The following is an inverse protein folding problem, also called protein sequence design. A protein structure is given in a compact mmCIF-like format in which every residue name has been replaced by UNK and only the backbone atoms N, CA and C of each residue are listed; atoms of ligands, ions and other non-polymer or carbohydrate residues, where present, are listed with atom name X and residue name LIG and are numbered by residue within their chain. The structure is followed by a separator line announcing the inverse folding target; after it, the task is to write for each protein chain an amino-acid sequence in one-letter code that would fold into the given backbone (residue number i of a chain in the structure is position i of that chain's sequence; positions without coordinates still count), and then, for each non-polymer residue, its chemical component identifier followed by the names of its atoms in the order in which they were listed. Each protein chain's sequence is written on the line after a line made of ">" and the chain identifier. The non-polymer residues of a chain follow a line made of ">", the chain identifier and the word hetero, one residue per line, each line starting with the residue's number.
data_IF_867190196548
#
_entry.id   IF_867190196548
#
_cell.length_a   1.000
_cell.length_b   1.000
_cell.length_c   1.000
_cell.angle_alpha   90.00
_cell.angle_beta   90.00
_cell.angle_gamma   90.00
#
_symmetry.space_group_name_H-M   'P 1'
#
loop_
_entity.id
_entity.type
_entity.pdbx_description
1 polymer ?
#
# COMPACT_ATOMS: atom_id res chain seq x y z
N UNK A 1 10.41 -6.96 21.32
CA UNK A 1 10.22 -6.73 22.76
C UNK A 1 9.03 -5.40 22.19
N UNK A 2 7.99 -5.97 22.28
CA UNK A 2 6.76 -4.97 22.23
C UNK A 2 6.57 -4.45 23.77
N UNK A 3 6.89 -3.07 23.73
CA UNK A 3 6.46 -2.00 24.62
C UNK A 3 5.02 -2.39 24.37
N UNK A 4 4.24 -2.81 25.12
CA UNK A 4 2.61 -2.04 25.35
C UNK A 4 2.41 -0.75 25.16
N UNK A 5 1.71 -1.02 23.73
CA UNK A 5 1.47 0.95 23.22
C UNK A 5 0.50 0.69 23.86
N UNK A 6 0.44 2.33 24.45
CA UNK A 6 -1.04 2.35 25.32
C UNK A 6 -1.92 2.80 23.83
N UNK A 7 -3.43 3.03 25.34
CA UNK A 7 -4.33 3.46 24.10
C UNK A 7 -4.34 4.60 23.52
N UNK A 8 -4.84 4.21 22.16
CA UNK A 8 -4.65 5.94 21.33
C UNK A 8 -3.16 5.60 20.85
N UNK A 9 -2.35 4.96 20.52
CA UNK A 9 -0.91 4.85 20.00
C UNK A 9 -0.88 5.48 18.28
N UNK A 10 -0.03 6.14 17.97
CA UNK A 10 0.89 6.72 17.13
C UNK A 10 1.68 5.89 16.71
N UNK A 11 1.97 5.63 15.69
CA UNK A 11 3.21 5.18 14.77
C UNK A 11 3.18 6.30 13.64
N UNK A 12 4.46 6.97 14.14
CA UNK A 12 5.27 8.09 13.03
C UNK A 12 5.48 7.36 11.84
N UNK A 13 6.33 6.01 11.75
CA UNK A 13 6.52 5.06 10.57
C UNK A 13 5.55 5.01 9.74
N UNK A 14 4.41 5.09 9.98
CA UNK A 14 2.97 4.69 9.37
C UNK A 14 2.72 6.26 8.65
N UNK A 15 4.02 7.24 8.48
CA UNK A 15 3.20 8.62 7.85
C UNK A 15 3.02 8.72 6.13
N UNK A 16 4.32 7.78 5.67
CA UNK A 16 4.29 7.22 4.39
C UNK A 16 2.80 6.88 3.88
N UNK A 17 2.39 5.59 4.54
CA UNK A 17 1.41 4.71 4.37
C UNK A 17 -0.06 5.32 4.26
N UNK A 18 -0.21 6.76 4.84
CA UNK A 18 -1.33 7.17 5.50
C UNK A 18 -1.34 8.69 4.38
N UNK A 19 -0.18 8.76 3.94
CA UNK A 19 -0.02 9.66 2.87
C UNK A 19 -0.06 9.38 1.26
N UNK A 20 -0.18 8.25 1.20
CA UNK A 20 -0.05 7.43 -0.06
C UNK A 20 -1.12 7.06 -0.52
N UNK A 21 -2.27 6.95 0.99
CA UNK A 21 -3.26 6.42 1.19
C UNK A 21 -4.73 7.71 1.11
N UNK A 22 -3.91 9.31 0.94
CA UNK A 22 -4.64 10.20 0.87
C UNK A 22 -4.63 10.48 -0.74
N UNK A 23 -3.52 10.16 -1.38
CA UNK A 23 -3.09 10.46 -2.31
C UNK A 23 -4.00 9.61 -3.66
N UNK A 24 -3.87 8.02 -3.23
CA UNK A 24 -4.60 7.22 -4.14
C UNK A 24 -6.37 7.47 -3.81
N UNK A 25 -6.63 8.15 -3.15
CA UNK A 25 -8.10 8.23 -2.66
C UNK A 25 -8.60 9.81 -3.73
N UNK A 26 -7.72 10.73 -3.76
CA UNK A 26 -7.98 11.70 -4.44
C UNK A 26 -7.62 11.18 -5.88
N UNK A 27 -6.89 10.53 -6.17
CA UNK A 27 -6.25 10.00 -7.34
C UNK A 27 -7.98 9.25 -8.10
N UNK A 28 -8.49 8.84 -7.15
CA UNK A 28 -9.59 7.73 -7.15
C UNK A 28 -10.76 8.72 -7.47
N UNK A 29 -10.72 9.81 -6.70
CA UNK A 29 -12.07 10.83 -7.09
C UNK A 29 -11.95 11.56 -8.28
N UNK A 30 -10.59 12.24 -8.71
CA UNK A 30 -10.36 12.87 -9.91
C UNK A 30 -10.54 11.86 -11.03
N UNK A 31 -10.49 11.03 -11.03
CA UNK A 31 -10.36 10.09 -12.34
C UNK A 31 -11.56 9.22 -12.87
N UNK A 32 -11.81 9.78 -11.69
CA UNK A 32 -13.38 8.40 -11.46
C UNK A 32 -13.46 6.86 -11.73
N UNK A 33 -11.83 6.61 -11.58
CA UNK A 33 -11.67 4.79 -11.57
C UNK A 33 -11.91 4.14 -11.14
N UNK A 34 -13.04 4.36 -9.32
CA UNK A 34 -13.40 3.39 -8.55
C UNK A 34 -15.05 3.46 -8.53
N UNK A 35 -15.27 4.85 -8.59
CA UNK A 35 -17.18 5.28 -9.00
C UNK A 35 -17.50 6.21 -10.32
N UNK A 36 -18.64 6.16 -10.31
CA UNK A 36 -19.00 6.93 -11.90
C UNK A 36 -18.60 8.51 -11.32
N UNK A 37 -18.42 9.08 -12.26
CA UNK A 37 -18.31 10.78 -11.79
C UNK A 37 -19.80 10.94 -11.00
N UNK A 38 -19.40 12.18 -9.86
CA UNK A 38 -20.55 12.51 -9.13
C UNK A 38 -21.13 11.45 -8.00
N UNK A 39 -20.92 10.12 -8.37
CA UNK A 39 -21.13 9.10 -6.72
C UNK A 39 -20.68 9.46 -5.56
N UNK A 40 -20.87 8.90 -4.72
CA UNK A 40 -20.03 8.89 -3.37
C UNK A 40 -19.20 7.92 -3.09
N UNK A 41 -18.05 7.73 -2.38
CA UNK A 41 -17.31 6.76 -1.65
C UNK A 41 -17.73 6.71 -0.20
N UNK A 42 -18.41 5.90 -0.35
CA UNK A 42 -17.97 5.11 1.24
C UNK A 42 -16.73 4.51 1.44
N UNK A 43 -16.25 5.12 2.62
CA UNK A 43 -14.86 4.91 2.92
C UNK A 43 -14.72 4.57 4.25
N UNK A 44 -14.19 3.40 4.80
CA UNK A 44 -14.02 2.87 6.18
C UNK A 44 -12.50 2.62 6.33
N UNK A 45 -12.21 3.06 7.95
CA UNK A 45 -11.19 2.75 8.41
C UNK A 45 -11.39 2.09 9.49
N UNK A 46 -11.16 0.74 9.55
CA UNK A 46 -12.13 -0.69 9.94
C UNK A 46 -11.25 -0.38 11.31
N UNK A 47 -10.10 -0.33 11.73
CA UNK A 47 -9.04 0.15 12.79
C UNK A 47 -8.36 1.10 12.90
N UNK A 48 -9.26 2.16 13.35
CA UNK A 48 -8.96 3.37 12.76
C UNK A 48 -8.14 4.86 14.55
N UNK A 49 -8.02 3.58 15.27
CA UNK A 49 -7.34 4.21 16.17
C UNK A 49 -8.00 5.58 16.69
N UNK A 50 -6.41 6.53 17.23
CA UNK A 50 -6.91 7.79 17.52
C UNK A 50 -7.60 8.87 15.52
N UNK A 51 -8.01 8.29 14.69
CA UNK A 51 -8.79 8.66 13.73
C UNK A 51 -7.69 9.55 12.71
N UNK A 52 -6.49 9.14 12.83
CA UNK A 52 -5.14 10.15 11.95
C UNK A 52 -5.53 9.97 10.72
N UNK A 53 -5.75 8.72 10.16
CA UNK A 53 -6.20 8.13 8.63
C UNK A 53 -7.12 9.39 8.48
N UNK A 54 -8.30 9.11 8.84
CA UNK A 54 -9.44 9.55 8.33
C UNK A 54 -9.62 11.48 8.66
N UNK A 55 -8.86 11.62 9.23
CA UNK A 55 -8.65 13.36 9.25
C UNK A 55 -8.12 13.57 8.39
N UNK A 56 -6.95 13.02 8.04
CA UNK A 56 -6.34 12.72 6.52
C UNK A 56 -7.18 12.86 5.73
N UNK A 57 -7.88 12.08 5.15
CA UNK A 57 -8.72 12.21 4.09
C UNK A 57 -9.98 13.00 4.18
N UNK A 58 -10.64 13.34 5.26
CA UNK A 58 -11.47 14.76 5.42
C UNK A 58 -10.77 16.07 5.07
N UNK A 59 -9.41 16.03 5.54
CA UNK A 59 -9.00 17.47 5.28
C UNK A 59 -8.46 17.64 3.89
N UNK A 60 -7.40 16.20 3.79
CA UNK A 60 -6.48 16.93 2.63
C UNK A 60 -6.98 16.02 1.42
N UNK A 61 -7.84 15.37 0.83
CA UNK A 61 -8.24 15.17 -0.38
C UNK A 61 -9.34 16.37 -0.76
N UNK A 62 -9.05 16.58 -1.97
CA UNK A 62 -9.03 18.50 -2.44
C UNK A 62 -11.13 18.66 -2.44
N UNK A 63 -11.25 19.86 -1.64
CA UNK A 63 -12.37 20.53 -1.24
C UNK A 63 -13.67 20.36 -2.53
N UNK A 64 -13.32 20.00 -3.65
CA UNK A 64 -14.14 19.54 -4.48
C UNK A 64 -14.86 18.23 -4.60
N UNK A 65 -14.12 17.23 -3.53
CA UNK A 65 -14.33 15.90 -3.91
C UNK A 65 -14.51 15.82 -2.58
N UNK A 66 -14.91 16.53 -1.63
CA UNK A 66 -14.66 15.95 0.17
C UNK A 66 -16.18 15.70 -0.04
N UNK A 67 -17.21 16.49 -0.67
CA UNK A 67 -18.64 16.14 -0.44
C UNK A 67 -19.26 14.84 -0.87
N UNK A 68 -18.33 14.40 -1.71
CA UNK A 68 -18.65 13.14 -2.00
C UNK A 68 -18.12 11.47 -0.82
N UNK A 69 -17.64 12.45 -0.45
CA UNK A 69 -16.34 11.17 0.83
C UNK A 69 -17.91 10.93 1.92
N UNK A 70 -18.51 9.79 2.28
CA UNK A 70 -18.93 9.26 3.63
C UNK A 70 -18.13 8.26 4.26
N UNK A 71 -17.22 8.57 5.44
CA UNK A 71 -16.25 8.03 6.19
C UNK A 71 -16.75 7.67 7.50
N UNK A 72 -16.53 6.45 7.31
CA UNK A 72 -16.68 5.62 8.71
C UNK A 72 -15.16 5.47 9.52
N UNK A 73 -15.29 5.41 10.62
CA UNK A 73 -14.06 5.14 11.52
C UNK A 73 -14.71 4.17 12.68
N UNK A 74 -14.17 3.06 12.44
CA UNK A 74 -14.09 1.67 13.53
C UNK A 74 -13.31 1.93 14.43
N UNK A 75 -13.51 1.65 15.65
CA UNK A 75 -12.33 0.67 16.77
C UNK A 75 -12.68 0.16 17.76
N UNK A 76 -12.48 -0.77 18.42
CA UNK A 76 -13.16 -1.50 19.56
C UNK A 76 -12.52 -0.77 20.76
N UNK A 77 -11.51 0.23 20.64
CA UNK A 77 -10.77 1.04 21.86
C UNK A 77 -11.83 2.26 22.26
N UNK A 78 -12.31 2.27 23.46
CA UNK A 78 -13.02 3.53 23.75
C UNK A 78 -12.03 4.80 23.90
N UNK A 79 -11.25 4.56 24.61
CA UNK A 79 -10.24 5.73 24.91
C UNK A 79 -9.65 6.15 23.42
N UNK A 80 -9.04 5.04 22.51
CA UNK A 80 -8.81 5.95 21.10
C UNK A 80 -9.97 6.51 20.26
N UNK A 81 -11.17 6.29 20.24
CA UNK A 81 -12.22 6.49 19.48
C UNK A 81 -12.63 8.11 20.28
N UNK A 82 -12.54 8.23 21.64
CA UNK A 82 -13.14 9.52 22.53
C UNK A 82 -11.91 10.55 22.00
N UNK A 83 -10.77 9.85 21.85
CA UNK A 83 -9.31 11.04 21.33
C UNK A 83 -9.76 10.87 19.70
N UNK A 84 -10.39 10.77 19.14
CA UNK A 84 -10.53 10.56 17.23
C UNK A 84 -11.52 12.06 17.34
N UNK A 85 -13.05 11.73 18.41
CA UNK A 85 -13.43 12.78 18.73
C UNK A 85 -13.45 14.30 18.81
N UNK A 86 -12.44 14.27 20.09
CA UNK A 86 -11.87 14.99 20.84
C UNK A 86 -11.10 15.84 19.53
N UNK A 87 -10.38 15.27 18.53
CA UNK A 87 -9.63 15.58 18.11
C UNK A 87 -9.72 16.31 16.66
N UNK A 88 -11.14 15.91 16.30
CA UNK A 88 -11.85 16.22 14.89
C UNK A 88 -12.68 17.62 15.62
N UNK A 89 -13.54 17.84 16.61
CA UNK A 89 -14.02 18.80 17.03
C UNK A 89 -12.84 19.97 17.01
N UNK A 90 -11.34 19.52 17.87
CA UNK A 90 -10.52 20.66 17.11
C UNK A 90 -10.25 20.96 16.47
N UNK A 91 -10.43 20.52 15.20
CA UNK A 91 -9.41 20.66 13.98
C UNK A 91 -10.76 19.94 12.67
N UNK A 92 -11.69 21.16 12.50
CA UNK A 92 -12.68 20.80 11.66
C UNK A 92 -12.72 20.59 10.39
N UNK A 93 -13.09 20.28 9.44
CA UNK A 93 -12.85 20.17 8.32
C UNK A 93 -13.20 21.68 7.23
N UNK A 94 -12.85 22.36 7.06
CA UNK A 94 -12.76 23.08 6.04
C UNK A 94 -14.10 23.31 5.44
N UNK A 95 -14.73 22.47 4.71
CA UNK A 95 -15.62 22.49 4.36
C UNK A 95 -16.96 21.35 5.27
N UNK A 96 -17.88 22.41 6.30
CA UNK A 96 -18.74 21.69 6.46
C UNK A 96 -19.45 20.42 5.70
N UNK A 97 -20.01 19.21 5.68
CA UNK A 97 -20.40 18.30 4.89
C UNK A 97 -21.49 17.99 6.06
N UNK A 98 -22.13 18.99 6.10
CA UNK A 98 -23.78 18.46 6.48
C UNK A 98 -24.39 17.32 5.56
N UNK A 99 -23.79 15.99 6.08
CA UNK A 99 -24.45 15.04 5.19
C UNK A 99 -25.55 14.22 6.47
N UNK A 100 -26.72 15.29 6.23
CA UNK A 100 -28.19 14.66 6.87
C UNK A 100 -27.99 13.14 6.55
N UNK A 101 -28.21 12.90 7.42
CA UNK A 101 -28.65 11.40 7.63
C UNK A 101 -29.62 10.75 6.81
N UNK A 102 -30.40 11.63 6.50
CA UNK A 102 -31.43 11.44 4.93
C UNK A 102 -31.41 10.99 3.60
N UNK A 103 -29.57 10.51 4.02
CA UNK A 103 -29.63 10.35 2.00
C UNK A 103 -29.85 8.80 1.77
N UNK A 104 -31.10 8.73 1.12
CA UNK A 104 -32.03 7.37 0.42
C UNK A 104 -31.33 6.39 0.11
N UNK A 105 -29.77 6.79 -0.06
CA UNK A 105 -29.31 6.08 -1.08
C UNK A 105 -27.96 4.90 -0.11
N UNK A 106 -28.35 5.12 1.26
CA UNK A 106 -27.55 3.99 2.61
C UNK A 106 -29.30 3.34 2.71
N UNK A 107 -29.64 2.29 2.33
CA UNK A 107 -30.45 0.84 2.61
C UNK A 107 -30.22 0.50 3.70
N UNK A 108 -28.59 0.66 4.19
CA UNK A 108 -28.28 0.74 5.99
C UNK A 108 -27.50 1.93 6.15
N UNK A 109 -27.63 2.60 6.70
CA UNK A 109 -26.42 3.51 7.16
C UNK A 109 -25.45 2.41 8.62
N UNK A 110 -24.29 3.26 7.97
CA UNK A 110 -23.38 1.66 9.06
C UNK A 110 -23.97 2.21 10.79
N UNK A 111 -24.03 1.48 11.68
CA UNK A 111 -24.26 1.74 12.95
C UNK A 111 -22.90 2.38 13.40
N UNK A 112 -23.37 3.70 14.07
CA UNK A 112 -22.99 4.58 14.66
C UNK A 112 -22.99 6.09 15.04
N UNK A 113 -22.29 6.68 15.67
CA UNK A 113 -22.67 8.40 15.98
C UNK A 113 -21.72 9.24 15.01
N UNK A 114 -22.61 10.24 14.46
CA UNK A 114 -21.69 11.03 13.48
C UNK A 114 -21.15 12.19 14.11
N UNK A 115 -19.93 12.48 13.73
CA UNK A 115 -18.85 13.46 14.72
C UNK A 115 -18.49 14.34 13.31
N UNK A 116 -18.60 15.66 13.23
CA UNK A 116 -18.24 16.28 12.20
C UNK A 116 -17.97 15.63 10.26
N UNK A 117 -18.87 14.83 10.38
CA UNK A 117 -18.96 14.07 8.92
C UNK A 117 -18.49 12.96 8.64
N UNK A 118 -18.27 12.33 9.79
CA UNK A 118 -17.45 11.02 10.27
C UNK A 118 -18.27 10.05 10.44
N UNK A 119 -18.80 9.18 10.62
CA UNK A 119 -19.33 7.68 11.41
C UNK A 119 -18.23 7.03 12.27
N UNK A 120 -18.73 7.46 13.79
CA UNK A 120 -17.64 6.55 14.29
C UNK A 120 -18.11 5.56 14.74
N UNK A 121 -17.80 4.31 14.80
CA UNK A 121 -18.35 3.32 15.81
C UNK A 121 -17.38 2.54 16.54
N UNK A 122 -18.57 1.95 17.74
CA UNK A 122 -17.57 0.82 18.16
C UNK A 122 -17.56 -0.26 18.07
N UNK A 123 -16.77 -1.42 17.75
CA UNK A 123 -17.68 -2.66 16.86
C UNK A 123 -16.25 -3.35 17.03
N UNK A 124 -16.34 -4.95 16.62
CA UNK A 124 -15.16 -5.67 16.79
C UNK A 124 -15.46 -5.17 14.78
N UNK A 125 -13.50 -5.22 14.15
CA UNK A 125 -13.61 -4.49 12.54
C UNK A 125 -14.26 -5.52 11.62
N UNK A 126 -14.58 -6.91 11.88
CA UNK A 126 -15.04 -7.76 10.98
C UNK A 126 -16.78 -7.69 11.20
N UNK A 127 -16.99 -7.00 11.86
CA UNK A 127 -18.40 -6.58 11.70
C UNK A 127 -18.21 -5.17 11.05
N UNK A 128 -17.98 -4.28 11.55
CA UNK A 128 -18.11 -3.11 11.00
C UNK A 128 -17.16 -2.75 9.84
N UNK A 129 -17.06 -3.90 8.98
CA UNK A 129 -16.47 -4.69 7.76
C UNK A 129 -18.02 -4.77 6.76
N UNK A 130 -18.31 -5.39 7.51
CA UNK A 130 -20.18 -5.76 7.07
C UNK A 130 -21.42 -5.14 7.18
N UNK A 131 -21.26 -4.00 7.64
CA UNK A 131 -22.08 -2.82 8.24
C UNK A 131 -23.29 -2.83 6.86
N UNK A 132 -21.83 -2.20 5.47
CA UNK A 132 -22.45 -1.52 4.87
C UNK A 132 -21.21 -2.09 3.84
N UNK A 133 -22.05 -1.31 2.50
CA UNK A 133 -21.23 -1.68 0.67
C UNK A 133 -19.98 -0.69 1.12
N UNK A 134 -18.80 -1.01 1.38
CA UNK A 134 -18.01 0.18 1.34
C UNK A 134 -17.37 0.15 -0.35
N UNK A 135 -17.06 0.93 -0.86
CA UNK A 135 -15.56 1.55 -1.93
C UNK A 135 -14.23 1.84 -1.53
N UNK A 136 -13.89 2.07 -0.16
CA UNK A 136 -12.85 2.05 0.16
C UNK A 136 -12.82 1.67 1.33
N UNK A 137 -11.92 0.89 1.68
CA UNK A 137 -11.79 0.52 2.83
C UNK A 137 -9.80 0.45 3.53
N UNK A 138 -9.46 0.40 4.63
CA UNK A 138 -8.42 0.19 5.41
C UNK A 138 -8.39 -0.57 6.41
N UNK A 139 -7.58 -1.57 6.36
CA UNK A 139 -7.20 -2.30 7.71
C UNK A 139 -5.79 -2.36 7.54
N UNK A 140 -5.58 -1.73 8.83
CA UNK A 140 -4.46 -1.74 9.31
C UNK A 140 -4.02 -1.98 10.90
N UNK A 141 -4.05 -3.35 11.05
CA UNK A 141 -4.14 -4.02 12.49
C UNK A 141 -2.44 -4.19 12.82
N UNK A 142 -2.76 -4.14 14.02
CA UNK A 142 -1.08 -4.56 14.63
C UNK A 142 -1.09 -6.32 14.19
N UNK A 143 0.08 -6.47 13.88
CA UNK A 143 0.63 -7.86 13.48
C UNK A 143 0.07 -8.12 12.00
N UNK A 144 -0.63 -8.90 12.04
CA UNK A 144 -1.45 -9.96 10.90
C UNK A 144 -2.71 -9.57 10.34
N UNK A 145 -3.02 -9.04 9.27
CA UNK A 145 -4.43 -9.07 8.91
C UNK A 145 -5.13 -10.10 8.70
N UNK A 146 -4.65 -11.15 8.50
CA UNK A 146 -5.64 -12.49 8.43
C UNK A 146 -7.04 -12.64 8.75
N UNK A 147 -6.97 -12.16 9.89
CA UNK A 147 -8.33 -12.57 10.66
C UNK A 147 -9.29 -11.12 9.93
N UNK A 148 -9.41 -10.10 9.21
CA UNK A 148 -10.26 -9.35 8.48
C UNK A 148 -10.73 -9.79 7.32
N UNK A 149 -9.25 -10.33 6.64
CA UNK A 149 -9.59 -10.45 5.16
C UNK A 149 -11.00 -10.92 4.66
N UNK A 150 -11.40 -11.77 5.41
CA UNK A 150 -12.72 -12.84 4.57
C UNK A 150 -14.12 -11.78 4.74
N UNK A 151 -14.11 -10.97 6.09
CA UNK A 151 -15.35 -10.02 6.31
C UNK A 151 -14.88 -8.94 5.34
N UNK A 152 -14.12 -8.40 5.27
CA UNK A 152 -13.50 -6.97 4.42
C UNK A 152 -13.90 -7.58 2.97
N UNK A 153 -13.22 -8.85 2.60
CA UNK A 153 -13.68 -9.08 0.88
C UNK A 153 -15.35 -9.26 0.73
N UNK A 154 -15.84 -9.79 1.72
CA UNK A 154 -17.74 -9.90 1.58
C UNK A 154 -18.39 -8.41 1.72
N UNK A 155 -17.44 -7.72 2.59
CA UNK A 155 -18.62 -6.53 2.92
C UNK A 155 -18.29 -5.77 1.91
N UNK A 156 -17.26 -5.64 0.93
CA UNK A 156 -16.71 -4.86 0.05
C UNK A 156 -18.10 -4.20 -1.11
N UNK A 157 -18.58 -3.22 -1.63
CA UNK A 157 -19.55 -3.00 -3.18
C UNK A 157 -18.88 -3.94 -4.19
N UNK A 158 -19.83 -3.66 -5.18
CA UNK A 158 -19.41 -4.31 -6.11
C UNK A 158 -18.12 -3.90 -6.68
N UNK A 159 -17.33 -2.81 -7.33
CA UNK A 159 -16.21 -2.42 -7.15
C UNK A 159 -15.87 -1.51 -6.29
N UNK A 160 -14.84 -1.82 -5.31
CA UNK A 160 -13.96 -1.38 -4.32
C UNK A 160 -12.52 -1.42 -4.79
N UNK A 161 -12.23 -0.65 -3.48
CA UNK A 161 -10.60 -0.55 -2.88
C UNK A 161 -10.08 -0.82 -1.92
N UNK A 162 -9.13 -2.10 -1.25
CA UNK A 162 -8.90 -2.29 -0.17
C UNK A 162 -7.08 -1.98 -0.28
N UNK A 163 -6.98 -1.34 1.10
CA UNK A 163 -5.75 -1.14 1.45
C UNK A 163 -5.55 -2.05 2.72
N UNK A 164 -4.09 -2.98 2.35
CA UNK A 164 -4.01 -3.77 3.51
C UNK A 164 -2.51 -3.73 4.44
N UNK A 165 -2.58 -3.05 5.33
CA UNK A 165 -1.01 -3.65 6.34
C UNK A 165 -0.86 -4.35 6.80
N UNK A 166 0.20 -5.26 6.89
CA UNK A 166 0.59 -6.44 7.78
C UNK A 166 1.78 -5.91 8.35
N UNK A 167 1.86 -5.56 9.47
CA UNK A 167 3.65 -5.49 10.53
C UNK A 167 4.15 -7.25 10.87
N UNK A 168 3.36 -7.87 10.87
CA UNK A 168 4.26 -9.38 11.25
C UNK A 168 5.20 -9.68 10.13
N UNK A 169 6.12 -8.88 9.71
CA UNK A 169 7.16 -8.96 8.54
C UNK A 169 7.66 -10.48 8.38
N UNK A 170 8.65 -10.96 9.99
CA UNK A 170 9.30 -12.28 10.18
C UNK A 170 7.99 -13.12 9.86
N UNK A 171 7.11 -13.28 9.64
CA UNK A 171 6.01 -14.10 9.22
C UNK A 171 6.12 -13.95 7.61
N UNK A 172 6.03 -12.87 6.76
CA UNK A 172 5.93 -12.48 5.62
C UNK A 172 7.25 -12.99 4.86
N UNK A 173 8.36 -12.65 5.51
CA UNK A 173 9.72 -12.79 4.98
C UNK A 173 10.38 -14.26 5.15
N UNK A 174 9.58 -15.03 5.98
CA UNK A 174 9.69 -16.34 5.94
C UNK A 174 10.29 -17.16 6.96
N UNK A 175 11.06 -15.40 7.39
CA UNK A 175 12.25 -16.00 9.45
C UNK A 175 11.32 -16.21 10.54
N UNK A 176 10.56 -16.48 10.24
CA UNK A 176 9.48 -17.22 11.05
C UNK A 176 8.30 -18.25 10.19
N UNK A 177 9.08 -19.47 9.83
CA UNK A 177 8.73 -20.45 8.51
C UNK A 177 6.97 -21.22 9.53
N UNK A 178 6.81 -21.67 10.39
CA UNK A 178 5.93 -21.81 11.05
C UNK A 178 4.94 -21.01 11.13
N UNK A 179 4.73 -19.60 11.74
CA UNK A 179 4.38 -18.52 11.66
C UNK A 179 3.75 -18.11 9.87
N UNK A 180 4.41 -18.26 8.98
CA UNK A 180 4.03 -17.57 7.68
C UNK A 180 3.58 -18.99 6.83
N UNK A 181 3.43 -20.35 7.28
CA UNK A 181 2.35 -21.72 7.02
C UNK A 181 1.27 -21.16 7.80
N UNK A 182 1.12 -20.82 8.75
CA UNK A 182 -0.39 -21.16 9.94
C UNK A 182 -0.76 -19.88 9.24
N UNK A 183 -0.38 -18.36 8.93
CA UNK A 183 -1.24 -17.36 8.42
C UNK A 183 -1.46 -17.05 6.83
N UNK A 184 -0.44 -17.81 6.64
CA UNK A 184 -0.16 -17.23 4.85
C UNK A 184 -0.05 -18.16 3.50
N UNK A 185 -0.44 -19.24 4.29
CA UNK A 185 -0.09 -20.70 4.00
C UNK A 185 0.64 -20.72 2.50
N UNK A 186 1.82 -20.02 2.99
CA UNK A 186 3.08 -20.31 2.27
C UNK A 186 4.89 -20.62 2.80
N UNK A 187 6.11 -20.73 2.14
CA UNK A 187 7.05 -20.95 2.46
C UNK A 187 7.41 -20.14 1.89
N UNK A 188 8.59 -19.52 2.54
CA UNK A 188 9.63 -18.60 2.04
C UNK A 188 10.94 -19.05 2.15
N UNK A 189 11.82 -18.34 1.31
CA UNK A 189 13.34 -18.70 1.46
C UNK A 189 13.88 -17.29 2.11
N UNK A 190 14.59 -17.57 2.85
CA UNK A 190 15.10 -16.05 3.88
C UNK A 190 16.34 -15.97 2.78
N UNK A 191 16.43 -14.86 1.53
CA UNK A 191 17.51 -14.17 0.90
C UNK A 191 17.07 -13.09 0.35
N UNK A 192 17.72 -12.36 -0.06
CA UNK A 192 17.73 -10.99 -0.65
C UNK A 192 16.47 -10.21 -1.28
N UNK A 193 15.60 -11.57 -1.49
CA UNK A 193 14.22 -11.04 -2.09
C UNK A 193 13.25 -11.13 -1.39
N UNK A 194 13.28 -12.12 -0.33
CA UNK A 194 12.44 -12.35 0.91
C UNK A 194 11.06 -10.94 1.11
N UNK A 195 12.05 -10.05 1.12
CA UNK A 195 11.09 -8.40 1.13
C UNK A 195 10.13 -8.90 0.15
N UNK A 196 10.45 -8.89 -1.26
CA UNK A 196 9.87 -8.83 -2.21
C UNK A 196 8.68 -10.27 -2.02
N UNK A 197 9.07 -11.30 -1.92
CA UNK A 197 7.92 -12.37 -1.08
C UNK A 197 7.72 -11.94 -0.39
N UNK A 198 7.34 -11.17 0.53
CA UNK A 198 6.36 -10.97 1.69
C UNK A 198 5.45 -9.87 1.12
N UNK A 199 5.32 -9.21 0.29
CA UNK A 199 4.77 -8.22 -0.69
C UNK A 199 3.36 -9.36 -1.76
N UNK A 200 4.27 -10.06 -2.13
CA UNK A 200 3.50 -11.09 -2.96
C UNK A 200 2.67 -12.71 -1.87
N UNK A 201 3.56 -12.84 -1.08
CA UNK A 201 2.51 -13.68 -0.19
C UNK A 201 1.96 -13.04 -0.07
N UNK A 202 1.17 -11.63 0.43
CA UNK A 202 0.12 -11.37 1.35
C UNK A 202 -1.25 -10.88 0.08
N UNK A 203 -0.39 -10.29 -1.19
CA UNK A 203 -1.20 -10.11 -2.29
C UNK A 203 -1.79 -11.58 -2.77
N UNK A 204 -1.39 -12.45 -2.63
CA UNK A 204 -1.75 -14.15 -2.78
C UNK A 204 -2.61 -14.77 -2.24
N UNK A 205 -2.64 -14.02 -0.89
CA UNK A 205 -3.59 -14.53 0.22
C UNK A 205 -4.79 -13.63 0.25
N UNK A 206 -4.73 -12.46 -0.50
CA UNK A 206 -6.20 -11.40 -0.88
C UNK A 206 -6.73 -11.91 -1.83
N UNK A 207 -5.61 -11.81 -2.99
CA UNK A 207 -6.70 -12.86 -4.28
C UNK A 207 -7.18 -13.86 -4.14
N UNK A 208 -6.64 -15.08 -3.08
CA UNK A 208 -7.43 -16.27 -3.08
C UNK A 208 -8.51 -16.33 -1.83
N UNK A 209 -8.46 -15.39 -0.95
CA UNK A 209 -9.75 -14.79 -0.64
C UNK A 209 -10.73 -13.94 -1.20
N UNK A 210 -10.82 -13.28 -1.99
CA UNK A 210 -11.44 -12.50 -3.10
C UNK A 210 -11.81 -13.69 -4.13
N UNK A 211 -11.08 -14.44 -4.80
CA UNK A 211 -11.35 -15.48 -5.50
C UNK A 211 -12.67 -16.46 -4.99
N UNK A 212 -12.85 -16.39 -3.19
CA UNK A 212 -13.62 -17.44 -2.92
C UNK A 212 -14.75 -16.64 -2.53
N UNK A 213 -14.91 -15.58 -3.38
CA UNK A 213 -16.32 -14.61 -3.25
C UNK A 213 -16.24 -14.17 -4.07
N UNK A 214 -16.21 -14.86 -5.53
CA UNK A 214 -16.42 -14.57 -7.05
C UNK A 214 -15.96 -13.28 -6.89
N UNK A 215 -14.60 -12.55 -6.81
CA UNK A 215 -14.41 -11.75 -6.87
C UNK A 215 -12.29 -11.59 -7.20
N UNK A 216 -12.29 -10.51 -8.31
CA UNK A 216 -10.53 -10.72 -8.23
C UNK A 216 -10.52 -9.37 -7.95
N UNK A 217 -9.20 -9.47 -8.06
CA UNK A 217 -8.09 -8.40 -7.48
C UNK A 217 -7.22 -7.65 -8.78
N UNK A 218 -6.94 -6.45 -8.49
CA UNK A 218 -5.88 -5.94 -9.51
C UNK A 218 -5.02 -5.27 -8.29
N UNK A 219 -3.81 -5.37 -8.45
CA UNK A 219 -2.93 -4.68 -7.78
C UNK A 219 -2.82 -2.99 -8.08
N UNK A 220 -3.09 -2.04 -7.11
CA UNK A 220 -2.29 -0.56 -7.63
C UNK A 220 -1.60 0.12 -7.26
N UNK A 221 -0.68 -0.36 -5.69
CA UNK A 221 0.37 -0.20 -5.36
C UNK A 221 0.58 -1.50 -3.92
N UNK A 222 1.78 -2.01 -4.02
CA UNK A 222 2.00 -2.79 -2.91
C UNK A 222 3.36 -3.02 -3.35
N UNK A 223 3.96 -2.77 -1.88
CA UNK A 223 4.87 -2.12 -1.10
C UNK A 223 5.67 -2.88 0.45
N UNK A 224 6.82 -3.04 0.40
CA UNK A 224 7.49 -3.21 1.82
C UNK A 224 8.11 -1.51 2.11
N UNK A 225 7.58 -1.43 3.04
CA UNK A 225 8.05 0.01 3.83
C UNK A 225 8.91 0.06 5.62
N UNK A 226 9.67 -0.87 5.37
CA UNK A 226 10.72 -1.19 6.15
C UNK A 226 10.54 -2.00 7.29
N UNK A 227 8.86 -1.62 7.62
CA UNK A 227 8.59 -2.33 8.85
C UNK A 227 7.04 -2.85 8.88
N UNK A 228 7.07 -2.92 7.66
CA UNK A 228 5.51 -3.40 7.44
C UNK A 228 5.50 -3.54 5.89
N UNK A 229 4.64 -4.84 5.59
CA UNK A 229 4.39 -4.85 3.66
C UNK A 229 2.67 -3.90 3.79
N UNK A 230 2.62 -3.06 2.75
CA UNK A 230 0.97 -2.34 2.53
C UNK A 230 0.92 -2.68 1.22
N UNK A 231 -0.25 -3.15 0.70
CA UNK A 231 -0.70 -3.55 -0.39
C UNK A 231 -2.17 -2.53 -0.73
N UNK A 232 -2.21 -1.99 -1.81
CA UNK A 232 -3.51 -1.72 -2.29
C UNK A 232 -4.04 -2.21 -3.49
N UNK A 233 -5.02 -3.11 -3.12
CA UNK A 233 -5.72 -3.72 -4.39
C UNK A 233 -7.10 -3.12 -5.14
N UNK A 234 -7.68 -2.63 -6.15
CA UNK A 234 -8.83 -3.00 -6.92
C UNK A 234 -9.49 -3.97 -6.65
N UNK A 235 -10.47 -4.09 -6.29
CA UNK A 235 -11.43 -5.19 -5.94
C UNK A 235 -12.58 -5.23 -6.44
N UNK A 236 -13.00 -6.01 -7.80
CA UNK A 236 -14.27 -6.12 -8.45
C UNK A 236 -14.73 -7.77 -8.36
N UNK A 237 -16.25 -7.95 -8.48
CA UNK A 237 -17.19 -8.71 -8.33
C UNK A 237 -16.73 -9.50 -9.90
N UNK A 238 -16.45 -10.69 -10.05
CA UNK A 238 -16.34 -11.39 -11.57
C UNK A 238 -15.89 -12.64 -11.33
N UNK A 239 -17.08 -13.47 -11.80
CA UNK A 239 -16.48 -14.93 -11.83
C UNK A 239 -15.46 -15.68 -12.31
N UNK A 240 -15.70 -15.30 -13.73
CA UNK A 240 -14.20 -14.98 -14.62
C UNK A 240 -13.19 -14.73 -13.90
N UNK A 241 -12.97 -13.79 -13.42
CA UNK A 241 -11.37 -12.93 -12.66
C UNK A 241 -11.06 -13.52 -11.63
N UNK A 242 -12.15 -14.05 -11.10
CA UNK A 242 -12.27 -14.90 -9.71
C UNK A 242 -11.22 -16.36 -10.41
N UNK A 243 -11.73 -17.22 -11.15
CA UNK A 243 -10.92 -18.13 -12.07
C UNK A 243 -9.61 -17.74 -12.31
N UNK A 244 -9.42 -16.51 -13.05
CA UNK A 244 -8.10 -16.16 -13.53
C UNK A 244 -7.16 -16.01 -12.59
N UNK A 245 -7.47 -15.78 -11.26
CA UNK A 245 -6.72 -15.28 -10.14
C UNK A 245 -5.86 -16.48 -9.51
N UNK A 246 -5.82 -17.46 -9.72
CA UNK A 246 -4.86 -19.22 -9.84
C UNK A 246 -4.07 -18.56 -10.88
N UNK A 247 -4.21 -18.29 -12.20
CA UNK A 247 -3.02 -17.79 -13.11
C UNK A 247 -2.17 -17.01 -12.89
N UNK A 248 -2.32 -15.91 -11.94
CA UNK A 248 -1.17 -15.22 -10.91
C UNK A 248 -0.80 -16.14 -9.44
N UNK A 249 -1.27 -16.86 -9.57
CA UNK A 249 -0.52 -17.67 -8.56
C UNK A 249 0.65 -18.52 -9.20
N UNK A 250 1.82 -18.32 -8.32
CA UNK A 250 3.07 -19.06 -8.35
C UNK A 250 4.29 -19.32 -7.11
N UNK A 251 4.87 -19.49 -7.79
CA UNK A 251 5.93 -19.94 -6.88
C UNK A 251 7.32 -19.07 -7.45
N UNK A 252 8.31 -18.16 -6.73
CA UNK A 252 10.19 -17.78 -6.86
C UNK A 252 10.42 -19.11 -6.86
N UNK A 253 11.40 -19.38 -8.04
CA UNK A 253 12.91 -20.57 -7.93
C UNK A 253 13.70 -19.75 -8.10
N UNK A 254 14.96 -19.83 -6.84
CA UNK A 254 15.95 -19.11 -7.21
C UNK A 254 16.71 -20.03 -8.28
N UNK A 255 17.67 -19.50 -9.47
CA UNK A 255 18.63 -20.18 -10.52
C UNK A 255 19.77 -20.12 -9.93
N UNK A 256 20.58 -21.06 -10.38
CA UNK A 256 22.11 -21.47 -9.63
C UNK A 256 22.86 -19.76 -10.15
N UNK A 257 22.61 -18.75 -11.17
CA UNK A 257 23.17 -17.61 -11.48
C UNK A 257 22.84 -16.66 -10.78
N UNK A 258 22.19 -16.70 -9.56
CA UNK A 258 21.57 -15.72 -8.68
C UNK A 258 20.18 -15.06 -9.10
N UNK A 259 19.88 -15.44 -10.28
CA UNK A 259 18.43 -14.71 -10.79
C UNK A 259 17.35 -15.78 -10.00
N UNK A 260 16.25 -15.72 -10.48
CA UNK A 260 14.96 -15.74 -10.33
C UNK A 260 14.00 -16.37 -10.88
N UNK A 261 13.07 -16.89 -11.24
CA UNK A 261 11.99 -17.28 -11.94
C UNK A 261 10.84 -17.54 -11.51
N UNK A 262 9.55 -17.37 -12.32
CA UNK A 262 8.28 -17.33 -11.43
C UNK A 262 7.93 -19.11 -12.23
N UNK A 263 7.48 -19.49 -11.03
CA UNK A 263 6.86 -20.80 -11.62
C UNK A 263 5.50 -21.13 -11.11
N UNK A 264 4.39 -22.20 -11.98
CA UNK A 264 2.53 -22.32 -11.18
C UNK A 264 3.12 -23.26 -10.15
N UNK A 265 4.33 -24.43 -10.34
CA UNK A 265 4.29 -25.24 -9.18
C UNK A 265 5.79 -25.90 -9.43
N UNK A 266 6.61 -25.80 -8.59
CA UNK A 266 8.03 -26.51 -8.27
C UNK A 266 8.26 -27.76 -8.61
N UNK A 267 9.12 -28.40 -9.28
CA UNK A 267 9.39 -29.92 -9.44
C UNK A 267 9.85 -30.13 -8.27
N UNK A 268 9.89 -31.52 -7.98
CA UNK A 268 10.48 -32.29 -6.34
C UNK A 268 11.96 -31.90 -5.92
N UNK A 269 13.00 -31.48 -7.04
CA UNK A 269 14.44 -30.71 -6.97
C UNK A 269 14.11 -29.64 -6.39
N UNK A 270 13.52 -29.19 -6.66
CA UNK A 270 13.08 -27.29 -6.67
C UNK A 270 12.24 -26.92 -5.40
N UNK A 271 11.54 -27.55 -4.66
CA UNK A 271 11.01 -27.28 -3.59
C UNK A 271 11.68 -26.70 -2.51
N UNK A 272 12.92 -27.31 -2.41
CA UNK A 272 14.01 -26.36 -1.23
C UNK A 272 14.27 -25.06 -1.89
N UNK A 273 14.52 -24.65 -2.73
CA UNK A 273 14.78 -23.50 -3.25
C UNK A 273 13.50 -22.50 -3.70
N UNK A 274 12.37 -23.15 -3.38
CA UNK A 274 10.81 -22.19 -4.07
C UNK A 274 10.69 -21.30 -2.42
N UNK A 275 10.06 -20.21 -2.69
CA UNK A 275 8.90 -19.32 -2.45
C UNK A 275 7.79 -19.55 -2.72
N UNK A 276 6.89 -19.50 -1.88
CA UNK A 276 5.20 -19.37 -2.37
C UNK A 276 4.52 -20.22 -1.54
N UNK A 277 3.16 -20.93 -2.02
CA UNK A 277 2.51 -20.28 -3.26
C UNK A 277 2.15 -18.99 -2.81
N UNK A 278 2.53 -17.75 -4.11
CA UNK A 278 2.41 -16.24 -3.55
C UNK A 278 2.24 -15.28 -4.87
N UNK A 279 1.67 -14.21 -5.24
CA UNK A 279 1.47 -13.45 -5.84
C UNK A 279 2.35 -13.57 -7.25
N UNK A 280 2.46 -13.76 -8.60
CA UNK A 280 3.44 -13.94 -9.28
C UNK A 280 3.16 -12.84 -10.90
N UNK A 281 1.88 -12.18 -10.70
CA UNK A 281 1.74 -10.83 -11.67
C UNK A 281 2.23 -9.98 -11.27
N UNK A 282 1.90 -8.52 -11.82
CA UNK A 282 2.33 -7.19 -11.55
C UNK A 282 1.67 -7.07 -10.53
N UNK A 283 2.84 -6.09 -9.41
CA UNK A 283 2.59 -5.65 -8.49
C UNK A 283 2.01 -4.24 -8.48
N UNK A 284 1.22 -2.79 -9.24
CA UNK A 284 1.47 -1.87 -9.57
C UNK A 284 0.11 -1.90 -10.56
N UNK A 285 -0.29 -0.58 -10.67
CA UNK A 285 -0.96 -0.13 -11.75
C UNK A 285 -0.38 1.18 -12.54
N UNK A 286 0.45 1.48 -13.89
CA UNK A 286 1.12 2.11 -14.13
C UNK A 286 0.60 3.26 -14.24
N UNK A 287 -0.72 3.28 -14.26
CA UNK A 287 -1.48 5.02 -14.76
C UNK A 287 -1.73 5.43 -13.62
N UNK A 288 -1.74 4.76 -12.68
CA UNK A 288 -2.38 5.17 -11.04
C UNK A 288 -0.71 5.89 -10.50
N UNK A 289 -0.10 4.72 -10.52
CA UNK A 289 1.29 4.73 -9.57
C UNK A 289 1.93 5.73 -10.08
N UNK A 290 2.39 6.02 -11.82
CA UNK A 290 3.14 7.61 -12.35
C UNK A 290 2.84 8.73 -11.84
N UNK A 291 1.33 8.99 -11.25
CA UNK A 291 0.83 10.05 -10.81
C UNK A 291 1.01 10.42 -9.29
N UNK A 292 1.87 9.37 -8.41
CA UNK A 292 1.84 9.88 -7.05
C UNK A 292 3.55 10.58 -6.97
N UNK A 293 3.15 11.36 -7.98
CA UNK A 293 5.11 12.16 -7.68
C UNK A 293 5.30 13.33 -6.26
N UNK A 294 6.28 13.48 -5.74
CA UNK A 294 6.68 14.18 -5.18
C UNK A 294 6.54 15.69 -5.36
N UNK A 295 5.64 16.38 -6.18
CA UNK A 295 5.02 17.36 -6.63
C UNK A 295 3.31 17.15 -6.53
N UNK A 296 2.89 16.19 -6.43
CA UNK A 296 1.61 16.01 -6.40
C UNK A 296 1.11 15.90 -4.93
N UNK A 297 2.42 15.15 -4.39
CA UNK A 297 2.00 14.96 -2.80
C UNK A 297 2.03 16.07 -2.20
N UNK A 298 2.90 17.18 -2.75
CA UNK A 298 2.32 18.79 -2.12
C UNK A 298 1.26 19.44 -1.83
N UNK A 299 1.45 19.07 -3.43
CA UNK A 299 -0.49 20.15 -3.64
C UNK A 299 -1.63 19.73 -3.23
N UNK A 300 -1.29 17.90 -2.60
CA UNK A 300 -2.59 17.27 -1.93
C UNK A 300 -2.62 17.64 -0.19
N UNK A 301 -1.47 17.43 0.15
CA UNK A 301 -0.90 16.69 1.24
C UNK A 301 -0.30 17.82 2.03
N UNK A 302 0.24 19.13 1.43
CA UNK A 302 0.29 19.88 2.47
C UNK A 302 -0.64 21.43 2.64
N UNK A 303 -0.44 21.87 4.10
CA UNK A 303 -1.14 23.08 3.64
C UNK A 303 -1.17 24.15 2.69
N UNK A 304 -2.11 24.99 2.45
CA UNK A 304 -1.81 26.04 1.63
C UNK A 304 -1.45 27.31 1.72
N UNK A 305 -0.80 28.32 1.66
CA UNK A 305 -0.42 29.55 2.32
C UNK A 305 -1.70 30.25 3.27
N UNK A 306 -2.55 30.12 2.89
CA UNK A 306 -4.13 30.72 3.65
C UNK A 306 -3.69 29.69 4.56
N UNK A 307 -3.98 28.15 4.80
CA UNK A 307 -4.14 27.21 6.12
C UNK A 307 -3.15 27.57 7.20
N UNK A 308 -1.62 27.63 6.24
CA UNK A 308 -0.28 28.01 6.99
C UNK A 308 -0.55 29.02 7.95
N UNK A 309 -1.48 30.58 7.01
CA UNK A 309 -1.63 31.45 8.37
C UNK A 309 -2.59 31.42 9.46
N UNK A 310 -3.28 30.39 8.91
CA UNK A 310 -4.74 30.56 10.24
C UNK A 310 -4.03 29.41 10.95
N UNK A 311 -2.62 28.38 10.98
CA UNK A 311 -2.36 27.59 12.02
C UNK A 311 -1.34 28.34 12.55
N UNK A 312 -0.59 29.65 12.07
CA UNK A 312 0.26 30.20 12.68
C UNK A 312 -0.25 31.33 13.90
N UNK A 313 -1.68 31.40 13.41
CA UNK A 313 -2.65 32.70 13.86
C UNK A 313 -3.18 31.62 15.22
N UNK A 314 -3.17 30.38 15.43
CA UNK A 314 -3.96 29.72 16.31
C UNK A 314 -2.87 29.00 16.88
N UNK A 315 -1.57 29.74 17.08
CA UNK A 315 -0.48 28.98 18.13
C UNK A 315 0.35 27.80 17.79
N UNK A 316 0.18 27.13 16.40
CA UNK A 316 0.00 25.72 15.98
C UNK A 316 1.82 26.23 14.98
N UNK A 317 2.77 25.06 15.28
CA UNK A 317 4.14 25.37 14.86
C UNK A 317 4.37 25.03 13.28
N UNK A 318 4.68 26.05 12.67
CA UNK A 318 4.95 26.29 11.62
C UNK A 318 5.99 27.37 10.99
N UNK A 319 6.92 27.19 11.54
CA UNK A 319 8.19 28.04 10.98
C UNK A 319 8.82 27.45 9.67
N UNK A 320 10.15 27.93 9.09
CA UNK A 320 10.28 27.79 8.21
C UNK A 320 10.93 26.27 8.62
N UNK A 321 11.99 25.55 9.11
CA UNK A 321 12.34 24.35 9.58
C UNK A 321 11.25 23.09 9.97
N UNK A 322 9.90 23.61 10.28
CA UNK A 322 8.88 22.81 10.51
C UNK A 322 8.30 22.39 9.08
N UNK A 323 8.14 23.44 8.10
CA UNK A 323 7.51 23.92 6.59
C UNK A 323 8.28 22.68 6.34
N UNK A 324 9.48 22.91 5.80
CA UNK A 324 10.42 21.73 4.93
C UNK A 324 10.92 20.72 5.41
N UNK A 325 10.88 20.56 7.10
CA UNK A 325 10.52 19.24 7.68
C UNK A 325 9.26 18.06 6.77
N UNK A 326 8.51 18.71 7.09
CA UNK A 326 7.16 18.28 6.52
C UNK A 326 7.14 17.98 4.68
N UNK A 327 7.44 19.12 4.20
CA UNK A 327 7.68 18.88 2.82
C UNK A 327 8.58 17.49 2.44
N UNK A 328 9.97 17.51 2.78
CA UNK A 328 10.34 16.22 2.73
C UNK A 328 10.15 14.87 3.55
N UNK A 329 9.29 15.10 4.02
CA UNK A 329 9.16 13.66 4.99
C UNK A 329 7.41 13.58 3.76
N UNK A 330 7.06 14.58 3.01
CA UNK A 330 5.71 14.13 2.50
C UNK A 330 6.26 13.95 1.13
N UNK A 331 7.28 13.95 0.64
CA UNK A 331 7.82 13.58 -0.77
C UNK A 331 8.90 12.16 -0.78
N UNK A 332 9.11 11.94 0.41
CA UNK A 332 10.28 10.74 0.98
C UNK A 332 9.11 9.78 0.74
N UNK A 333 7.66 9.74 1.04
CA UNK A 333 6.55 9.12 1.04
C UNK A 333 6.09 8.72 -0.23
N UNK A 334 6.43 9.20 -1.24
CA UNK A 334 6.69 9.11 -2.83
C UNK A 334 7.60 8.76 -3.81
N UNK A 335 8.47 8.92 -3.17
CA UNK A 335 10.10 8.74 -3.76
C UNK A 335 10.31 7.77 -4.53
N UNK A 336 10.76 7.88 -6.22
CA UNK A 336 10.95 6.57 -6.68
C UNK A 336 9.42 5.77 -7.27
N UNK A 337 8.09 6.30 -6.07
CA UNK A 337 6.90 5.46 -7.13
C UNK A 337 6.85 5.67 -8.58
N UNK A 338 6.79 7.11 -9.00
CA UNK A 338 6.35 7.34 -10.53
C UNK A 338 7.16 6.82 -11.25
N UNK A 339 8.45 6.84 -10.93
CA UNK A 339 9.89 6.69 -11.76
C UNK A 339 9.71 5.11 -12.03
N UNK A 340 9.51 3.83 -11.10
CA UNK A 340 9.47 2.85 -10.86
C UNK A 340 8.33 2.25 -11.65
N UNK A 341 7.09 3.43 -11.90
CA UNK A 341 5.55 2.56 -12.28
C UNK A 341 5.19 1.61 -12.99
N UNK A 342 5.73 2.32 -14.72
CA UNK A 342 5.77 1.15 -15.43
C UNK A 342 6.56 -0.40 -15.39
N UNK A 343 7.96 0.21 -15.18
CA UNK A 343 8.56 -1.48 -14.88
C UNK A 343 7.54 -2.12 -13.87
N UNK A 344 7.11 -1.96 -12.74
CA UNK A 344 6.79 -2.24 -11.60
C UNK A 344 5.06 -2.95 -11.74
N UNK A 345 4.89 -2.36 -13.14
CA UNK A 345 3.23 -2.86 -13.65
C UNK A 345 3.35 -4.51 -14.41
N UNK A 346 4.31 -4.39 -15.17
CA UNK A 346 4.93 -5.01 -15.90
C UNK A 346 5.41 -6.28 -15.40
N UNK A 347 6.19 -7.68 -16.33
CA UNK A 347 7.18 -8.37 -15.76
C UNK A 347 8.48 -8.02 -16.29
N UNK A 348 9.20 -8.05 -15.06
CA UNK A 348 10.72 -7.62 -14.92
C UNK A 348 11.47 -8.05 -14.01
N UNK A 349 12.57 -7.69 -14.49
CA UNK A 349 14.13 -8.58 -13.75
C UNK A 349 14.12 -7.63 -12.40
N UNK A 350 13.92 -7.77 -11.29
CA UNK A 350 14.63 -7.18 -9.99
C UNK A 350 15.69 -7.86 -9.35
N UNK A 351 16.60 -6.97 -8.95
CA UNK A 351 17.87 -7.07 -8.68
C UNK A 351 18.32 -6.92 -7.75
N UNK A 352 18.66 -7.18 -6.32
CA UNK A 352 19.58 -6.76 -5.50
C UNK A 352 21.07 -6.32 -5.29
N UNK A 353 21.47 -4.87 -5.37
CA UNK A 353 23.03 -4.29 -5.61
C UNK A 353 23.91 -5.20 -5.25
N UNK A 354 24.10 -5.72 -4.20
CA UNK A 354 24.74 -6.52 -3.42
C UNK A 354 25.13 -7.90 -4.19
N UNK A 355 23.99 -8.61 -4.59
CA UNK A 355 24.06 -9.81 -5.04
C UNK A 355 25.37 -9.80 -6.93
N UNK A 356 24.53 -8.64 -7.21
CA UNK A 356 25.26 -8.09 -8.74
C UNK A 356 26.99 -8.35 -8.91
N UNK A 357 27.25 -8.42 -8.12
CA UNK A 357 28.67 -8.72 -8.06
C UNK A 357 29.00 -10.43 -8.24
N UNK A 358 28.69 -10.93 -7.64
CA UNK A 358 28.35 -11.99 -7.76
C UNK A 358 28.33 -12.91 -9.15
N UNK A 359 26.86 -11.79 -9.35
CA UNK A 359 25.96 -12.70 -10.47
C UNK A 359 27.76 -12.32 -11.76
N UNK A 360 28.01 -11.07 -11.86
CA UNK A 360 28.74 -10.16 -12.80
C UNK A 360 30.15 -10.75 -12.83
N UNK A 361 31.06 -11.89 -11.47
CA UNK A 361 31.51 -12.31 -11.80
C UNK A 361 32.90 -11.12 -11.12
N UNK A 362 32.43 -9.75 -10.56
CA UNK A 362 33.12 -8.82 -10.39
C UNK A 362 33.40 -8.64 -8.52
N UNK A 363 34.53 -8.17 -8.11
CA UNK A 363 35.06 -7.82 -6.74
C UNK A 363 34.34 -7.09 -5.70
N UNK A 364 33.60 -5.66 -6.67
CA UNK A 364 32.77 -5.10 -6.44
C UNK A 364 31.40 -4.62 -7.29
N UNK A 365 30.62 -4.07 -6.45
CA UNK A 365 29.30 -3.35 -7.09
C UNK A 365 29.45 -1.67 -7.68
N UNK A 366 29.05 -1.41 -9.27
CA UNK A 366 29.08 0.08 -9.56
C UNK A 366 27.83 1.17 -8.40
N UNK A 367 28.27 2.14 -8.76
CA UNK A 367 27.61 2.85 -7.90
C UNK A 367 26.05 2.81 -8.92
N UNK A 368 24.67 2.78 -8.21
CA UNK A 368 23.66 2.53 -8.89
C UNK A 368 23.40 3.63 -10.13
N UNK A 369 23.40 5.09 -9.60
CA UNK A 369 23.09 6.17 -10.92
C UNK A 369 24.30 6.16 -11.77
N UNK A 370 25.57 5.42 -12.09
CA UNK A 370 26.00 5.22 -13.11
C UNK A 370 25.43 3.42 -13.82
N UNK A 371 24.74 2.78 -13.26
CA UNK A 371 24.85 1.62 -13.90
C UNK A 371 23.34 2.06 -14.19
N UNK A 372 22.62 2.94 -13.73
CA UNK A 372 21.00 3.21 -14.42
C UNK A 372 21.25 4.24 -16.03
N UNK A 373 22.62 5.16 -15.76
CA UNK A 373 23.12 5.83 -16.85
C UNK A 373 23.50 4.87 -17.99
N UNK A 374 23.99 3.77 -17.73
CA UNK A 374 24.59 3.05 -18.41
C UNK A 374 23.53 2.20 -19.34
N UNK A 375 22.83 1.76 -18.69
CA UNK A 375 21.58 1.16 -19.01
C UNK A 375 20.39 1.59 -19.77
N UNK A 376 20.38 3.01 -19.37
CA UNK A 376 19.49 3.89 -20.36
C UNK A 376 20.56 4.38 -21.94
N UNK A 377 21.58 4.72 -21.52
CA UNK A 377 22.36 4.43 -23.23
C UNK A 377 22.13 3.37 -23.95
N UNK A 378 21.86 1.86 -23.12
CA UNK A 378 21.85 1.03 -24.08
C UNK A 378 19.91 0.95 -24.24
N UNK A 379 19.34 1.99 -24.03
CA UNK A 379 18.44 1.64 -24.48
C UNK A 379 17.30 0.39 -23.58
N UNK A 380 17.50 0.32 -22.40
CA UNK A 380 16.87 -0.12 -21.23
C UNK A 380 16.08 0.82 -20.16
N UNK A 381 15.10 0.87 -19.16
CA UNK A 381 14.63 1.58 -18.40
C UNK A 381 15.24 0.53 -17.02
N UNK A 382 15.52 1.96 -16.33
CA UNK A 382 15.95 1.31 -15.08
C UNK A 382 15.73 2.32 -14.18
N UNK A 383 15.19 1.67 -12.43
CA UNK A 383 14.69 2.45 -11.46
C UNK A 383 14.81 1.73 -10.03
N UNK A 384 15.23 3.15 -9.31
CA UNK A 384 14.51 2.06 -7.67
C UNK A 384 13.95 1.72 -7.18
N UNK A 385 14.18 0.42 -6.58
CA UNK A 385 12.38 -0.15 -5.82
C UNK A 385 12.25 0.59 -4.60
N UNK A 386 11.41 1.79 -4.36
CA UNK A 386 10.66 2.46 -3.35
C UNK A 386 11.45 1.97 -2.26
N UNK A 387 11.40 2.09 -0.93
CA UNK A 387 11.40 1.95 0.64
C UNK A 387 12.08 0.31 0.37
N UNK A 388 12.85 -0.14 -0.59
CA UNK A 388 13.87 -1.36 -0.16
C UNK A 388 14.89 -1.25 -0.77
N UNK A 389 15.76 -0.22 -0.28
CA UNK A 389 17.30 -0.48 -0.37
C UNK A 389 17.98 -1.83 -0.20
N UNK A 390 19.04 -2.21 -1.33
CA UNK A 390 19.44 -1.42 -2.29
C UNK A 390 19.06 -1.89 -3.78
N UNK A 391 17.68 -2.26 -3.72
CA UNK A 391 17.02 -2.86 -4.75
C UNK A 391 17.02 -1.82 -6.00
N UNK A 392 16.64 -2.40 -7.11
CA UNK A 392 16.59 -1.83 -8.52
C UNK A 392 15.85 -2.91 -9.50
N UNK A 393 14.77 -2.31 -10.39
CA UNK A 393 14.27 -3.06 -11.56
C UNK A 393 14.39 -2.63 -12.17
N UNK A 394 14.37 -3.29 -13.64
CA UNK A 394 14.74 -2.90 -15.19
C UNK A 394 13.98 -3.86 -15.89
N UNK A 395 14.19 -2.94 -17.12
CA UNK A 395 13.36 -4.34 -18.16
C UNK A 395 14.76 -4.68 -19.59
N UNK A 396 15.67 -4.78 -18.82
CA UNK A 396 17.36 -4.63 -19.53
C UNK A 396 17.30 -6.31 -19.39
N UNK A 397 17.85 -7.21 -20.80
CA UNK A 397 17.86 -8.82 -20.49
C UNK A 397 19.21 -8.91 -19.39
N UNK A 398 18.79 -9.87 -18.35
CA UNK A 398 20.07 -10.18 -17.43
C UNK A 398 21.28 -10.11 -17.82
N UNK A 399 21.84 -10.72 -19.40
CA UNK A 399 23.36 -10.74 -19.85
C UNK A 399 23.63 -9.26 -20.25
N UNK A 400 22.45 -8.54 -20.60
CA UNK A 400 22.93 -7.14 -20.66
C UNK A 400 23.27 -6.71 -19.64
N UNK A 401 22.85 -6.95 -18.39
CA UNK A 401 22.29 -6.23 -17.00
C UNK A 401 24.12 -6.33 -16.51
N UNK A 402 24.62 -7.84 -16.80
CA UNK A 402 25.80 -8.01 -16.31
C UNK A 402 27.14 -7.63 -17.20
N UNK A 403 26.94 -7.64 -18.41
CA UNK A 403 27.98 -7.23 -19.37
C UNK A 403 28.25 -5.49 -19.17
N UNK A 404 27.11 -4.73 -18.25
CA UNK A 404 26.93 -2.96 -18.44
C UNK A 404 28.07 -3.29 -16.90
N UNK A 405 27.16 -3.85 -15.90
CA UNK A 405 27.88 -4.01 -14.75
C UNK A 405 29.70 -4.31 -14.84
N UNK A 406 30.42 -5.37 -15.58
CA UNK A 406 31.71 -5.36 -15.96
C UNK A 406 32.35 -4.07 -16.65
N UNK A 407 31.82 -3.65 -17.89
CA UNK A 407 32.10 -2.65 -18.56
C UNK A 407 32.50 -1.32 -17.23
N UNK A 408 31.91 -0.65 -16.77
CA UNK A 408 31.41 0.61 -15.77
C UNK A 408 33.09 0.14 -14.76
N UNK A 409 33.26 -1.60 -14.51
CA UNK A 409 34.17 -1.46 -13.57
C UNK A 409 35.78 -1.78 -14.10
N UNK A 410 35.65 -2.22 -15.06
CA UNK A 410 36.88 -2.14 -16.33
C UNK A 410 37.29 -0.59 -16.76
N UNK A 411 36.51 0.29 -16.55
CA UNK A 411 36.81 1.59 -17.28
C UNK A 411 37.15 2.58 -16.26
#
# INVERSE_FOLDING_TARGET
>A
VYKRQGPGFLNPAMAPARTRSVLLLTDALEHDWLVKPGHDVRALDALCATGVRVRRWRNEVSPQHQHRLRIAANDLDTVALDRLVTTHERFPPAVSVDHALEDDRYERPPSGTMHNGVFVMQNDARIALMEAAYQWVDIDPFGSPVNFLDAAVQGLSRVAFLEVTATDTAALTGSSASSQQRRYGAKGIVDSYAHDDAVRVLLGLIATTAARHDRCIEPVLALFDGHHVRVSVKVRRSRDGASDVLQSMGWRVRNDDGTYRFIQHPAPDEVERASGPMWVGPLWNASIASRLTEERVLQVCFPSEHELAEHRERGLRWDDNDTDHAQRELRRSVRHIAEAADLMSREHALYHMDDVPNMAGTGQAPKMEALFEALVNEGYAAARVPDIDPFFVTDAPHETVLKVVRDLLTA
#
